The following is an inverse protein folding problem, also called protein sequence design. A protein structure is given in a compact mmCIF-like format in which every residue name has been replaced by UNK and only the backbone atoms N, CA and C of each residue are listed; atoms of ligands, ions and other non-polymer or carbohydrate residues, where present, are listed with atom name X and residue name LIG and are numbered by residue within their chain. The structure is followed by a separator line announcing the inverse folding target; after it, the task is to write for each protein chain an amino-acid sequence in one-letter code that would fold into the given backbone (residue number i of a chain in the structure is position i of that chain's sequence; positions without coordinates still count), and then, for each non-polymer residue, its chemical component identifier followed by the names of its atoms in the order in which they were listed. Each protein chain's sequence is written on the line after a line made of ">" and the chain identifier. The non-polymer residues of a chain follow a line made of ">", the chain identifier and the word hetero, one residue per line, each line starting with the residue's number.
data_IF_650803600891
#
_entry.id   IF_650803600891
#
_cell.length_a   1.000
_cell.length_b   1.000
_cell.length_c   1.000
_cell.angle_alpha   90.00
_cell.angle_beta   90.00
_cell.angle_gamma   90.00
#
_symmetry.space_group_name_H-M   'P 1'
#
loop_
_entity.id
_entity.type
_entity.pdbx_description
1 polymer ?
#
# COMPACT_ATOMS: atom_id res chain seq x y z
N UNK A 1 4.26 17.85 29.80
CA UNK A 1 3.93 17.67 28.48
C UNK A 1 4.77 17.95 27.42
N UNK A 2 5.68 17.10 26.95
CA UNK A 2 6.90 16.94 26.17
C UNK A 2 7.10 16.24 25.61
N UNK A 3 6.56 14.53 25.01
CA UNK A 3 6.82 13.59 24.45
C UNK A 3 7.30 14.16 23.07
N UNK A 4 8.74 14.48 22.99
CA UNK A 4 9.41 15.01 21.62
C UNK A 4 8.43 14.17 20.32
N UNK A 5 7.72 14.67 19.07
CA UNK A 5 7.02 14.46 18.44
C UNK A 5 7.63 13.60 17.26
N UNK A 6 8.27 12.43 18.07
CA UNK A 6 9.27 11.23 16.83
C UNK A 6 8.09 10.88 16.13
N UNK A 7 8.05 10.87 14.87
CA UNK A 7 7.88 9.86 14.07
C UNK A 7 7.84 8.40 14.60
N UNK A 8 6.61 7.82 14.45
CA UNK A 8 7.39 6.11 14.80
C UNK A 8 7.81 5.70 13.83
N UNK A 9 9.37 5.54 13.75
CA UNK A 9 10.40 4.65 12.71
C UNK A 9 9.45 3.78 12.14
N UNK A 10 9.27 3.06 12.82
CA UNK A 10 8.60 1.41 12.32
C UNK A 10 7.37 1.95 11.72
N UNK A 11 6.44 2.46 11.52
CA UNK A 11 5.47 3.05 10.97
C UNK A 11 5.58 3.90 9.88
N UNK A 12 6.84 4.95 9.82
CA UNK A 12 7.19 5.33 8.79
C UNK A 12 7.74 4.59 7.41
N UNK A 13 8.53 3.61 8.10
CA UNK A 13 9.43 2.66 6.85
C UNK A 13 8.55 2.32 6.19
N UNK A 14 7.26 1.71 7.44
CA UNK A 14 6.01 1.06 6.24
C UNK A 14 5.47 2.16 5.31
N UNK A 15 5.63 3.28 5.75
CA UNK A 15 4.66 4.03 4.81
C UNK A 15 5.61 4.57 3.62
N UNK A 16 7.22 4.43 3.60
CA UNK A 16 7.60 4.61 2.80
C UNK A 16 7.83 3.62 1.80
N UNK A 17 7.82 2.24 2.41
CA UNK A 17 7.73 1.18 1.30
C UNK A 17 6.39 1.02 0.95
N UNK A 18 5.43 1.18 1.26
CA UNK A 18 3.96 1.34 0.78
C UNK A 18 3.98 2.30 -0.40
N UNK A 19 4.68 3.60 -0.04
CA UNK A 19 4.64 4.57 -1.29
C UNK A 19 5.39 3.96 -2.61
N UNK A 20 6.39 3.33 -1.95
CA UNK A 20 7.48 2.78 -3.27
C UNK A 20 6.57 1.86 -4.16
N UNK A 21 5.95 0.94 -3.25
CA UNK A 21 5.06 -0.21 -4.23
C UNK A 21 3.88 1.08 -5.14
N UNK A 22 3.24 2.18 -4.47
CA UNK A 22 2.33 2.65 -5.19
C UNK A 22 3.32 3.39 -6.59
N UNK A 23 4.04 3.70 -6.39
CA UNK A 23 5.02 4.57 -7.36
C UNK A 23 5.36 3.45 -8.47
N UNK A 24 5.86 2.31 -8.25
CA UNK A 24 5.78 1.28 -8.88
C UNK A 24 4.40 0.99 -10.41
N UNK A 25 3.85 1.45 -9.78
CA UNK A 25 2.15 1.21 -9.99
C UNK A 25 2.00 2.25 -11.36
N UNK A 26 2.01 3.83 -10.94
CA UNK A 26 1.81 4.45 -12.07
C UNK A 26 2.37 4.72 -13.20
N UNK A 27 1.67 5.35 -14.00
CA UNK A 27 1.71 5.09 -15.73
C UNK A 27 3.53 5.60 -15.88
N UNK A 28 3.67 4.63 -16.82
CA UNK A 28 5.22 5.11 -17.97
C UNK A 28 5.69 6.39 -17.87
N UNK A 29 6.72 6.81 -17.69
CA UNK A 29 7.05 8.06 -17.90
C UNK A 29 6.74 8.79 -16.33
N UNK A 30 6.39 8.75 -15.54
CA UNK A 30 5.98 9.17 -14.09
C UNK A 30 7.48 9.13 -13.53
N UNK A 31 7.64 8.46 -12.93
CA UNK A 31 8.82 8.29 -12.03
C UNK A 31 10.30 7.31 -13.18
N UNK A 32 10.82 7.98 -13.58
CA UNK A 32 12.42 7.90 -14.05
C UNK A 32 12.69 6.19 -13.65
N UNK A 33 13.07 6.15 -11.70
CA UNK A 33 13.35 5.18 -11.52
C UNK A 33 13.08 3.95 -12.13
N UNK A 34 11.37 3.78 -11.70
CA UNK A 34 10.06 3.05 -11.74
C UNK A 34 10.26 2.60 -13.32
N UNK A 35 10.60 3.73 -13.99
CA UNK A 35 10.56 2.77 -15.64
C UNK A 35 11.60 2.46 -15.84
N UNK A 36 13.06 2.55 -15.44
CA UNK A 36 14.43 2.01 -14.94
C UNK A 36 13.94 0.49 -14.51
N UNK A 37 13.74 0.51 -13.74
CA UNK A 37 13.20 -0.90 -13.48
C UNK A 37 12.36 -1.92 -14.13
N UNK A 38 11.01 -1.03 -14.75
CA UNK A 38 10.06 -2.53 -15.50
C UNK A 38 10.67 -2.60 -16.78
N UNK A 39 11.81 -1.33 -17.02
CA UNK A 39 12.94 -1.99 -18.82
C UNK A 39 13.17 -3.44 -18.62
N UNK A 40 13.64 -3.81 -17.08
CA UNK A 40 14.82 -4.98 -17.16
C UNK A 40 13.68 -6.15 -17.10
N UNK A 41 12.49 -5.67 -16.59
CA UNK A 41 11.46 -6.77 -16.35
C UNK A 41 10.77 -7.14 -17.31
N UNK A 42 11.37 -6.22 -18.53
CA UNK A 42 10.61 -6.44 -19.79
C UNK A 42 10.98 -8.08 -20.08
N UNK A 43 9.70 -8.81 -20.86
CA UNK A 43 8.59 -8.65 -21.08
C UNK A 43 7.45 -8.49 -19.83
N UNK A 44 7.55 -8.62 -19.18
CA UNK A 44 6.71 -9.08 -17.72
C UNK A 44 6.44 -7.71 -16.76
N UNK A 45 5.07 -7.12 -16.60
CA UNK A 45 4.64 -5.85 -16.46
C UNK A 45 5.32 -6.18 -14.42
N UNK A 46 5.67 -4.98 -14.02
CA UNK A 46 5.86 -4.90 -12.43
C UNK A 46 4.53 -5.25 -11.58
N UNK A 47 3.38 -4.19 -12.60
CA UNK A 47 2.53 -4.63 -12.20
C UNK A 47 1.83 -6.10 -11.67
N UNK A 48 1.88 -7.04 -12.47
CA UNK A 48 1.08 -8.41 -12.73
C UNK A 48 2.74 -9.02 -11.50
N UNK A 49 3.64 -8.52 -11.20
CA UNK A 49 4.32 -9.72 -9.98
C UNK A 49 3.88 -8.99 -8.67
N UNK A 50 3.97 -8.00 -8.82
CA UNK A 50 3.40 -6.73 -7.14
C UNK A 50 2.26 -7.23 -6.89
N UNK A 51 0.92 -7.62 -7.72
CA UNK A 51 -0.63 -8.21 -7.41
C UNK A 51 -0.89 -9.52 -7.25
N UNK A 52 0.33 -10.44 -8.40
CA UNK A 52 0.10 -11.74 -8.57
C UNK A 52 0.35 -12.46 -6.79
N UNK A 53 -0.39 -13.69 -6.89
CA UNK A 53 0.51 -14.35 -5.95
C UNK A 53 1.65 -15.27 -6.30
N UNK A 54 2.27 -15.75 -5.23
CA UNK A 54 3.55 -15.81 -4.88
C UNK A 54 3.45 -17.47 -6.19
N UNK A 55 2.90 -17.92 -6.44
CA UNK A 55 2.64 -18.85 -7.07
C UNK A 55 2.85 -18.65 -8.39
N UNK A 56 2.52 -17.88 -8.90
CA UNK A 56 2.43 -17.47 -10.29
C UNK A 56 3.45 -16.05 -11.13
N UNK A 57 4.31 -15.89 -10.00
CA UNK A 57 5.30 -15.08 -10.31
C UNK A 57 6.37 -16.34 -10.67
N UNK A 58 7.16 -15.71 -11.88
CA UNK A 58 8.66 -16.16 -12.29
C UNK A 58 9.81 -16.82 -11.30
N UNK A 59 9.73 -18.14 -11.78
CA UNK A 59 10.56 -18.52 -10.43
C UNK A 59 12.01 -17.52 -10.66
N UNK A 60 12.36 -17.20 -11.87
CA UNK A 60 14.07 -16.61 -11.92
C UNK A 60 13.55 -14.91 -11.78
N UNK A 61 13.33 -14.14 -10.91
CA UNK A 61 13.20 -13.01 -10.85
C UNK A 61 14.13 -12.32 -10.89
N UNK A 62 15.22 -11.62 -11.64
CA UNK A 62 16.21 -10.61 -10.88
C UNK A 62 15.73 -9.45 -10.26
N UNK A 63 15.25 -9.50 -9.37
CA UNK A 63 14.49 -8.38 -8.65
C UNK A 63 16.30 -7.19 -7.95
N UNK A 64 15.62 -5.98 -8.16
CA UNK A 64 16.68 -4.88 -7.26
C UNK A 64 16.23 -5.31 -6.16
N UNK A 65 17.14 -5.02 -5.10
CA UNK A 65 17.26 -5.50 -3.65
C UNK A 65 15.88 -4.24 -3.25
N UNK A 66 15.61 -3.21 -3.78
CA UNK A 66 14.66 -2.16 -3.73
C UNK A 66 13.32 -2.73 -3.96
N UNK A 67 13.45 -3.11 -5.15
CA UNK A 67 11.87 -3.91 -5.74
C UNK A 67 11.74 -5.38 -4.72
N UNK A 68 12.51 -6.27 -4.74
CA UNK A 68 12.54 -6.83 -3.46
C UNK A 68 11.84 -7.08 -2.31
N UNK A 69 12.69 -6.16 -1.60
CA UNK A 69 11.97 -5.44 -0.28
C UNK A 69 10.49 -4.99 -0.42
N UNK A 70 10.20 -3.81 -1.22
CA UNK A 70 9.34 -3.60 -1.66
C UNK A 70 7.91 -4.74 -2.07
N UNK A 71 8.33 -5.79 -2.73
CA UNK A 71 7.19 -7.16 -3.25
C UNK A 71 7.35 -7.64 -1.67
N UNK A 72 8.19 -8.02 -0.80
CA UNK A 72 8.06 -8.44 0.28
C UNK A 72 7.09 -8.05 1.10
N UNK A 73 7.39 -6.41 1.57
CA UNK A 73 6.25 -5.95 2.32
C UNK A 73 4.77 -5.74 2.03
N UNK A 74 4.83 -5.58 0.20
CA UNK A 74 3.67 -5.56 -0.69
C UNK A 74 2.76 -7.13 0.04
N UNK A 75 3.26 -8.32 -0.25
CA UNK A 75 2.91 -9.35 0.29
C UNK A 75 2.35 -9.95 1.39
N UNK A 76 2.82 -9.07 2.72
CA UNK A 76 2.85 -9.10 4.01
C UNK A 76 1.15 -8.41 3.94
N UNK A 77 1.13 -7.34 3.33
CA UNK A 77 -0.65 -6.66 3.04
C UNK A 77 -1.11 -7.05 2.59
N UNK A 78 -0.73 -7.62 0.91
CA UNK A 78 -2.21 -8.55 0.53
C UNK A 78 -2.50 -10.05 1.26
N UNK A 79 -1.67 -10.27 1.89
CA UNK A 79 -1.93 -11.88 2.75
C UNK A 79 -3.28 -11.45 3.85
N UNK A 80 -3.20 -10.00 4.15
CA UNK A 80 -4.90 -9.62 4.97
C UNK A 80 -5.81 -9.60 4.45
N UNK A 81 -5.88 -9.40 3.13
CA UNK A 81 -6.65 -8.45 2.32
C UNK A 81 -7.40 -10.20 1.10
N UNK A 82 -6.37 -11.22 1.10
CA UNK A 82 -6.78 -11.98 0.02
C UNK A 82 -6.34 -13.18 0.88
N UNK A 83 -7.37 -14.58 0.42
CA UNK A 83 -6.81 -15.84 0.52
C UNK A 83 -5.13 -16.37 0.12
N UNK A 84 -4.65 -17.01 0.84
CA UNK A 84 -3.40 -17.75 0.11
C UNK A 84 -3.29 -18.23 -1.13
N UNK A 85 -3.03 -17.68 -1.88
CA UNK A 85 -2.66 -18.18 -3.42
C UNK A 85 -3.28 -17.56 -4.52
N UNK A 86 -4.44 -16.85 -3.88
CA UNK A 86 -5.83 -15.83 -4.70
C UNK A 86 -5.18 -14.48 -4.65
N UNK A 87 -5.68 -14.08 -6.00
CA UNK A 87 -5.79 -12.57 -6.11
C UNK A 87 -6.75 -11.62 -4.85
N UNK A 88 -6.87 -10.48 -4.80
CA UNK A 88 -7.12 -9.55 -4.41
C UNK A 88 -8.15 -8.49 -5.45
N UNK A 89 -9.38 -8.78 -5.11
CA UNK A 89 -10.24 -8.03 -5.58
C UNK A 89 -9.72 -6.34 -6.05
N UNK A 90 -9.21 -5.80 -5.19
CA UNK A 90 -8.40 -4.89 -5.85
C UNK A 90 -7.11 -4.72 -6.43
N UNK A 91 -6.73 -5.07 -7.03
CA UNK A 91 -6.16 -5.77 -8.06
C UNK A 91 -6.46 -5.00 -9.43
N UNK A 92 -5.62 -4.25 -9.98
CA UNK A 92 -5.87 -4.22 -11.41
C UNK A 92 -6.27 -4.91 -12.24
N UNK A 93 -7.08 -5.10 -12.85
CA UNK A 93 -7.85 -6.17 -14.12
C UNK A 93 -6.43 -6.70 -15.00
N UNK A 94 -5.45 -5.63 -15.26
CA UNK A 94 -4.44 -6.38 -16.17
C UNK A 94 -3.39 -7.06 -15.74
N UNK A 95 -3.23 -7.16 -13.89
CA UNK A 95 -2.99 -8.17 -13.31
C UNK A 95 -3.10 -9.71 -13.43
N UNK A 96 -4.36 -9.85 -14.09
CA UNK A 96 -4.59 -11.25 -14.49
C UNK A 96 -4.41 -11.49 -15.78
N UNK A 97 -3.48 -10.43 -16.51
CA UNK A 97 -2.97 -11.19 -17.68
C UNK A 97 -1.83 -12.22 -17.63
N UNK A 98 -1.04 -12.07 -16.66
CA UNK A 98 -0.39 -12.87 -15.93
C UNK A 98 -0.54 -14.23 -15.77
N UNK A 99 -1.78 -14.45 -15.90
CA UNK A 99 -2.44 -15.84 -15.67
C UNK A 99 -2.90 -17.07 -16.66
N UNK A 100 -2.85 -15.91 -18.16
CA UNK A 100 -3.15 -16.73 -18.93
C UNK A 100 -2.57 -15.27 -20.18
N UNK A 101 -2.09 -16.26 -20.89
CA UNK A 101 -1.31 -15.66 -22.09
C UNK A 101 -1.97 -15.06 -23.42
N UNK A 102 -3.13 -15.75 -23.13
CA UNK A 102 -4.42 -15.46 -24.69
C UNK A 102 -5.35 -14.26 -23.97
N UNK A 103 -5.26 -13.88 -22.83
CA UNK A 103 -6.25 -12.48 -22.33
C UNK A 103 -5.93 -11.41 -22.08
N UNK A 104 -6.75 -10.88 -23.01
CA UNK A 104 -5.95 -9.44 -23.05
C UNK A 104 -6.63 -8.68 -23.10
N UNK A 105 -6.98 -8.06 -22.06
CA UNK A 105 -7.50 -6.80 -20.83
C UNK A 105 -7.48 -5.65 -21.04
N UNK A 106 -6.81 -5.32 -21.67
CA UNK A 106 -6.17 -3.55 -22.16
C UNK A 106 -7.19 -3.15 -22.73
N UNK A 107 -8.72 -3.67 -23.61
CA UNK A 107 -9.67 -3.12 -24.14
C UNK A 107 -10.88 -2.46 -23.14
N UNK A 108 -10.61 -3.63 -21.77
CA UNK A 108 -11.40 -3.24 -20.79
C UNK A 108 -11.01 -2.08 -20.21
N UNK A 109 -10.22 -1.70 -19.66
CA UNK A 109 -9.57 -0.24 -19.31
C UNK A 109 -10.28 0.92 -20.24
N UNK A 110 -9.96 0.85 -21.20
CA UNK A 110 -10.51 1.62 -22.44
C UNK A 110 -12.39 1.91 -22.09
N UNK A 111 -13.18 0.79 -21.48
CA UNK A 111 -14.30 1.10 -21.38
C UNK A 111 -14.67 1.25 -19.39
N UNK A 112 -13.31 1.88 -19.14
CA UNK A 112 -13.26 1.75 -17.25
C UNK A 112 -13.41 1.06 -16.80
N UNK A 113 -13.25 -0.08 -16.90
CA UNK A 113 -13.15 -1.41 -15.74
C UNK A 113 -11.43 -1.27 -15.65
N UNK A 114 -11.11 -1.09 -14.68
CA UNK A 114 -9.84 -0.84 -14.24
C UNK A 114 -9.45 -1.93 -13.18
N UNK A 115 -10.32 -2.40 -11.95
CA UNK A 115 -9.71 -3.37 -10.99
C UNK A 115 -11.05 -4.44 -11.10
N UNK A 116 -10.34 -5.41 -10.58
CA UNK A 116 -11.40 -6.53 -10.70
C UNK A 116 -12.46 -6.73 -9.72
N UNK A 117 -12.81 -5.59 -8.98
CA UNK A 117 -13.79 -4.69 -8.20
C UNK A 117 -15.06 -4.47 -8.63
N UNK A 118 -14.23 -3.86 -10.13
CA UNK A 118 -15.64 -3.15 -11.05
C UNK A 118 -16.21 -4.43 -11.63
N UNK A 119 -15.90 -5.14 -11.86
CA UNK A 119 -16.54 -6.39 -12.58
C UNK A 119 -17.67 -7.11 -11.35
N UNK A 120 -17.36 -6.45 -9.61
CA UNK A 120 -18.20 -7.23 -8.80
C UNK A 120 -18.87 -6.65 -8.61
N UNK A 121 -20.42 -7.39 -8.20
CA UNK A 121 -21.44 -6.86 -7.00
C UNK A 121 -21.15 -6.74 -5.46
N UNK A 122 -21.52 -6.52 -4.77
CA UNK A 122 -21.16 -6.45 -3.28
C UNK A 122 -21.16 -7.81 -2.83
N UNK A 123 -21.28 -8.65 -3.40
CA UNK A 123 -20.84 -10.04 -2.92
C UNK A 123 -20.67 -11.08 -3.98
N UNK A 124 -20.86 -10.62 -5.42
CA UNK A 124 -20.22 -11.76 -6.36
C UNK A 124 -20.32 -11.05 -7.75
N UNK A 125 -20.01 -11.56 -8.88
CA UNK A 125 -19.47 -11.11 -10.25
C UNK A 125 -20.82 -10.53 -10.67
N UNK A 126 -20.89 -9.81 -11.25
CA UNK A 126 -21.97 -8.36 -12.31
C UNK A 126 -22.12 -9.57 -13.25
N UNK A 127 -23.79 -9.87 -13.82
CA UNK A 127 -24.15 -10.38 -14.89
C UNK A 127 -23.64 -9.42 -16.16
N UNK A 128 -23.36 -9.86 -17.09
CA UNK A 128 -22.81 -9.10 -18.20
C UNK A 128 -23.70 -8.44 -18.58
N UNK A 129 -24.97 -8.29 -18.70
CA UNK A 129 -25.91 -7.38 -19.32
C UNK A 129 -26.00 -5.99 -18.20
N UNK A 130 -25.87 -6.24 -17.01
CA UNK A 130 -25.70 -5.24 -16.39
C UNK A 130 -24.11 -4.18 -16.20
N UNK A 131 -22.95 -5.11 -16.95
CA UNK A 131 -21.71 -4.59 -16.83
C UNK A 131 -21.77 -3.65 -18.41
N UNK A 132 -22.62 -4.22 -19.36
CA UNK A 132 -22.86 -3.68 -20.84
C UNK A 132 -23.81 -2.48 -20.05
N UNK A 133 -24.39 -2.34 -19.69
CA UNK A 133 -25.61 -0.53 -19.11
C UNK A 133 -24.65 0.18 -18.16
N UNK A 134 -23.61 -0.65 -17.61
CA UNK A 134 -22.94 0.18 -16.55
C UNK A 134 -21.56 0.77 -17.29
N UNK A 135 -20.90 0.30 -18.07
CA UNK A 135 -19.48 0.66 -18.96
C UNK A 135 -19.57 0.17 -20.44
N UNK A 136 -21.19 0.50 -20.83
CA UNK A 136 -21.22 0.65 -22.36
C UNK A 136 -20.34 -0.63 -23.11
N UNK A 137 -20.14 -1.70 -22.89
CA UNK A 137 -19.31 -2.64 -22.89
C UNK A 137 -19.83 -3.29 -24.40
N UNK A 138 -19.16 -3.32 -25.80
CA UNK A 138 -19.79 -4.31 -26.59
C UNK A 138 -19.84 -5.67 -26.62
N UNK A 139 -21.19 -5.92 -27.41
CA UNK A 139 -21.38 -8.01 -26.65
C UNK A 139 -20.41 -8.82 -27.00
N UNK A 140 -19.42 -8.00 -28.61
CA UNK A 140 -18.63 -9.02 -28.48
C UNK A 140 -17.37 -9.30 -27.61
N UNK A 141 -17.37 -8.55 -26.11
CA UNK A 141 -16.62 -9.29 -25.05
C UNK A 141 -17.43 -10.44 -24.22
N UNK A 142 -18.42 -10.64 -24.64
CA UNK A 142 -18.87 -11.99 -23.79
C UNK A 142 -18.66 -12.88 -23.75
N UNK A 143 -17.66 -13.70 -24.29
CA UNK A 143 -17.09 -14.60 -24.65
C UNK A 143 -16.15 -14.34 -23.99
N UNK A 144 -14.91 -13.58 -24.07
CA UNK A 144 -14.29 -12.86 -22.90
C UNK A 144 -14.67 -13.09 -21.39
N UNK A 145 -15.71 -12.26 -21.24
CA UNK A 145 -16.37 -12.00 -19.90
C UNK A 145 -16.44 -13.54 -19.47
N UNK A 146 -17.33 -14.76 -19.91
CA UNK A 146 -17.09 -16.08 -19.75
C UNK A 146 -16.10 -16.48 -19.03
N UNK A 147 -14.67 -16.31 -20.01
CA UNK A 147 -13.49 -16.95 -19.81
C UNK A 147 -13.13 -16.16 -18.26
N UNK A 148 -12.92 -14.51 -18.18
CA UNK A 148 -12.90 -14.11 -17.30
C UNK A 148 -13.31 -14.43 -16.23
N UNK A 149 -14.54 -14.23 -16.20
CA UNK A 149 -15.47 -15.19 -15.15
C UNK A 149 -15.17 -16.50 -14.82
N UNK A 150 -14.77 -17.59 -15.04
CA UNK A 150 -14.12 -18.92 -14.59
C UNK A 150 -12.97 -18.14 -14.08
N UNK A 151 -11.76 -17.77 -14.64
CA UNK A 151 -10.46 -17.16 -13.71
C UNK A 151 -11.04 -16.59 -12.34
N UNK A 152 -11.97 -15.67 -12.22
CA UNK A 152 -12.29 -14.97 -11.22
C UNK A 152 -12.86 -15.59 -10.08
N UNK A 153 -13.58 -16.88 -10.36
CA UNK A 153 -14.17 -17.16 -9.39
C UNK A 153 -13.28 -18.51 -9.22
N UNK A 154 -12.17 -19.13 -9.75
CA UNK A 154 -11.41 -20.16 -9.20
C UNK A 154 -10.05 -19.57 -8.14
N UNK A 155 -9.85 -18.08 -9.30
CA UNK A 155 -8.22 -17.63 -8.65
C UNK A 155 -8.60 -16.33 -8.02
N UNK A 156 -9.61 -15.46 -7.79
CA UNK A 156 -9.59 -14.65 -6.87
C UNK A 156 -10.25 -14.37 -5.54
N UNK A 157 -10.21 -13.85 -4.60
CA UNK A 157 -10.88 -13.59 -3.12
C UNK A 157 -12.21 -13.10 -3.56
N UNK A 158 -13.62 -13.49 -3.29
CA UNK A 158 -14.17 -12.18 -3.85
C UNK A 158 -15.13 -12.20 -2.29
N UNK A 159 -14.81 -12.62 -1.52
CA UNK A 159 -15.28 -12.60 0.09
C UNK A 159 -14.13 -11.53 0.16
N UNK A 160 -14.71 -10.29 0.32
CA UNK A 160 -14.05 -9.19 1.41
C UNK A 160 -13.75 -9.72 3.17
N UNK A 161 -12.92 -9.56 3.42
CA UNK A 161 -12.37 -10.07 4.61
C UNK A 161 -13.92 -9.63 5.57
N UNK A 162 -14.87 -10.57 6.44
CA UNK A 162 -15.15 -10.49 7.32
C UNK A 162 -15.48 -10.41 8.66
N UNK A 163 -14.31 -10.20 8.81
CA UNK A 163 -13.14 -10.00 10.12
C UNK A 163 -12.27 -8.20 9.76
N UNK A 164 -13.71 -7.17 11.14
CA UNK A 164 -12.45 -5.93 11.30
C UNK A 164 -11.78 -6.70 13.02
N UNK A 165 -10.05 -6.31 12.95
CA UNK A 165 -9.82 -5.22 12.82
C UNK A 165 -8.44 -4.89 12.04
N UNK A 166 -8.14 -5.85 11.09
CA UNK A 166 -6.42 -5.78 10.33
C UNK A 166 -6.57 -5.34 8.55
N UNK A 167 -7.63 -6.15 8.44
CA UNK A 167 -7.89 -6.07 6.81
C UNK A 167 -8.47 -4.59 6.63
N UNK A 168 -9.79 -4.36 6.64
CA UNK A 168 -10.50 -2.75 6.36
C UNK A 168 -8.92 -1.56 6.70
N UNK A 169 -7.87 -1.57 7.25
CA UNK A 169 -7.02 -0.34 7.36
C UNK A 169 -6.31 -0.89 5.70
N UNK A 170 -5.89 -1.95 5.78
CA UNK A 170 -5.06 -2.20 4.29
C UNK A 170 -5.88 -1.98 2.92
N UNK A 171 -7.13 -2.58 3.08
CA UNK A 171 -8.27 -1.62 1.98
C UNK A 171 -8.26 -0.28 1.90
N UNK A 172 -8.03 0.37 2.85
CA UNK A 172 -8.13 1.88 2.91
C UNK A 172 -7.07 2.51 2.55
N UNK A 173 -5.67 2.09 3.09
CA UNK A 173 -4.54 2.72 2.27
C UNK A 173 -4.49 2.09 0.79
N UNK A 174 -4.71 0.77 0.37
CA UNK A 174 -4.57 0.51 -1.17
C UNK A 174 -5.71 1.40 -1.63
N UNK A 175 -7.00 1.42 -1.44
CA UNK A 175 -7.99 1.56 -2.62
C UNK A 175 -7.56 3.74 -2.29
N UNK A 176 -7.44 4.28 -1.52
CA UNK A 176 -6.87 5.63 -1.44
C UNK A 176 -5.98 6.23 -1.81
N UNK A 177 -4.50 5.44 -2.16
CA UNK A 177 -3.17 5.65 -2.81
C UNK A 177 -3.12 4.93 -3.69
N UNK A 178 -4.06 3.78 -4.39
CA UNK A 178 -4.10 3.95 -5.65
C UNK A 178 -4.87 4.85 -6.88
N UNK A 179 -5.56 5.32 -5.80
CA UNK A 179 -6.73 6.40 -7.00
C UNK A 179 -5.72 7.55 -7.54
N UNK A 180 -4.47 7.89 -6.75
CA UNK A 180 -3.73 9.05 -7.16
C UNK A 180 -2.36 8.63 -6.50
N UNK A 181 -1.46 7.95 -7.48
CA UNK A 181 -0.20 7.88 -7.52
C UNK A 181 0.50 8.79 -8.01
N UNK A 182 0.18 9.49 -8.06
CA UNK A 182 0.64 10.48 -8.67
C UNK A 182 0.73 12.39 -7.55
N UNK A 183 -0.01 11.80 -6.64
CA UNK A 183 -0.11 12.96 -5.62
C UNK A 183 1.07 13.56 -4.97
N UNK A 184 1.47 14.70 -4.59
CA UNK A 184 2.08 14.86 -4.04
C UNK A 184 1.91 14.86 -2.57
N UNK A 185 2.84 14.22 -1.56
CA UNK A 185 2.33 14.08 -0.22
C UNK A 185 1.89 12.85 -0.02
N UNK A 186 2.21 11.73 -0.87
CA UNK A 186 1.72 10.46 -1.01
C UNK A 186 2.63 9.08 0.54
N UNK A 187 3.99 10.02 0.79
CA UNK A 187 3.87 9.35 1.66
C UNK A 187 3.43 10.22 3.03
N UNK A 188 3.19 11.28 3.12
CA UNK A 188 2.17 11.56 4.39
C UNK A 188 1.03 11.32 4.64
N UNK A 189 0.50 11.09 3.57
CA UNK A 189 -0.73 10.03 3.49
C UNK A 189 -0.79 8.63 4.10
N UNK A 190 0.42 7.96 3.21
CA UNK A 190 0.61 6.20 3.60
C UNK A 190 0.86 6.77 5.55
N UNK A 191 1.82 7.26 5.82
CA UNK A 191 2.07 7.75 6.91
C UNK A 191 0.82 7.74 8.18
N UNK A 192 0.19 9.12 7.73
CA UNK A 192 -0.76 9.48 8.01
C UNK A 192 -2.11 8.36 8.68
N UNK A 193 -2.40 7.70 7.32
CA UNK A 193 -3.39 7.04 7.48
C UNK A 193 -3.04 5.29 8.33
N UNK A 194 -1.91 4.60 8.42
CA UNK A 194 -1.02 3.76 8.92
C UNK A 194 -1.48 4.81 10.78
N UNK A 195 -1.02 5.60 10.72
CA UNK A 195 -1.42 6.42 12.08
C UNK A 195 -2.48 6.20 12.68
N UNK A 196 -3.24 6.93 11.81
CA UNK A 196 -4.74 6.71 12.39
C UNK A 196 -5.31 5.64 13.05
N UNK A 197 -5.03 4.49 12.63
CA UNK A 197 -5.23 3.02 12.82
C UNK A 197 -4.37 2.31 13.65
N UNK A 198 -3.28 2.40 13.86
CA UNK A 198 -2.09 1.87 15.12
C UNK A 198 -2.97 2.32 16.42
N UNK A 199 -3.48 1.41 17.16
CA UNK A 199 -4.02 1.92 18.58
C UNK A 199 -2.58 2.63 19.21
N UNK A 200 -2.88 3.60 19.89
CA UNK A 200 -1.47 4.22 20.94
C UNK A 200 -1.00 3.36 21.75
N UNK A 201 -0.06 2.51 21.59
CA UNK A 201 0.55 1.81 22.32
C UNK A 201 0.91 2.62 22.93
N UNK A 202 -0.03 2.40 24.46
CA UNK A 202 0.85 2.25 25.51
C UNK A 202 1.81 1.65 26.07
N UNK A 203 2.97 1.83 25.32
CA UNK A 203 4.47 1.06 25.56
C UNK A 203 4.50 0.93 26.83
N UNK A 204 4.82 -0.24 27.19
CA UNK A 204 5.06 -0.20 28.62
C UNK A 204 6.20 0.31 29.31
N UNK A 205 7.25 0.68 28.26
CA UNK A 205 8.01 2.10 28.90
C UNK A 205 6.92 3.33 28.94
N UNK A 206 6.13 3.97 28.18
CA UNK A 206 5.38 4.94 28.57
C UNK A 206 4.68 5.14 29.52
N UNK A 207 4.58 3.18 30.75
CA UNK A 207 3.46 3.49 31.51
C UNK A 207 4.70 3.28 32.51
N UNK A 208 5.83 2.74 32.47
CA UNK A 208 7.06 2.73 33.45
C UNK A 208 7.72 4.07 33.21
N UNK A 209 7.38 5.26 32.59
CA UNK A 209 8.30 6.51 32.46
C UNK A 209 6.87 7.10 33.67
N UNK A 210 5.87 7.01 33.05
CA UNK A 210 4.60 7.58 34.29
C UNK A 210 5.06 6.81 35.42
N UNK A 211 5.45 5.48 35.96
CA UNK A 211 5.70 5.61 36.94
C UNK A 211 6.66 5.97 38.09
N UNK A 212 7.80 6.58 36.92
CA UNK A 212 9.02 7.32 37.50
C UNK A 212 8.59 8.48 37.45
N UNK A 213 8.18 8.84 38.84
CA UNK A 213 7.85 10.00 39.59
C UNK A 213 9.23 10.72 39.24
N UNK A 214 9.69 11.41 38.03
CA UNK A 214 11.02 12.74 37.89
C UNK A 214 9.83 13.55 39.18
N UNK A 215 10.43 13.98 39.87
CA UNK A 215 9.61 15.52 40.76
C UNK A 215 9.65 16.24 39.90
N UNK A 216 8.36 16.94 39.53
CA UNK A 216 8.21 18.38 38.79
C UNK A 216 9.19 19.03 39.21
N UNK A 217 10.22 19.22 38.22
CA UNK A 217 11.54 20.08 38.18
C UNK A 217 10.62 21.34 38.30
N UNK A 218 10.70 21.97 39.33
CA UNK A 218 10.30 23.46 39.68
C UNK A 218 11.16 24.21 38.43
N UNK A 219 10.55 25.31 38.25
CA UNK A 219 11.22 26.28 37.03
C UNK A 219 12.61 27.34 37.41
N UNK A 220 12.91 27.22 38.80
CA UNK A 220 13.64 27.49 39.48
C UNK A 220 15.09 26.47 39.19
N UNK A 221 14.62 25.35 39.22
CA UNK A 221 15.79 24.13 39.18
C UNK A 221 15.84 23.65 37.61
N UNK A 222 15.61 24.31 36.83
CA UNK A 222 15.61 24.28 35.76
C UNK A 222 16.07 25.67 34.74
N UNK A 223 16.35 26.52 35.64
CA UNK A 223 16.78 27.25 34.86
C UNK A 223 18.66 27.75 35.87
N UNK A 224 18.25 27.20 36.90
CA UNK A 224 19.71 26.35 37.65
C UNK A 224 20.53 25.65 36.74
N UNK A 225 19.73 24.81 36.26
CA UNK A 225 20.56 23.57 35.48
C UNK A 225 21.10 23.91 33.98
N UNK A 226 19.90 24.53 33.52
CA UNK A 226 20.40 25.44 32.01
C UNK A 226 21.70 26.19 32.30
N UNK A 227 21.41 27.27 33.68
CA UNK A 227 22.45 28.39 33.98
C UNK A 227 24.14 27.20 34.55
N UNK A 228 24.13 26.67 34.98
CA UNK A 228 25.37 25.31 35.34
C UNK A 228 25.98 25.09 33.49
N UNK A 229 24.39 24.44 32.69
CA UNK A 229 25.28 24.01 31.55
C UNK A 229 25.75 24.90 30.70
N UNK A 230 25.14 26.35 30.74
CA UNK A 230 26.13 27.56 29.90
C UNK A 230 26.78 27.68 30.26
N UNK A 231 27.95 27.39 31.46
CA UNK A 231 29.83 27.34 31.86
C UNK A 231 30.02 26.35 30.90
N UNK A 232 29.47 25.23 30.58
CA UNK A 232 29.84 23.70 30.19
C UNK A 232 29.72 23.99 28.40
N UNK A 233 29.13 24.27 28.45
CA UNK A 233 28.87 24.48 26.38
C UNK A 233 29.44 26.00 26.02
N UNK A 234 30.46 26.19 24.98
CA UNK A 234 30.88 27.46 24.73
C UNK A 234 30.11 27.72 23.33
N UNK A 235 29.47 27.90 22.92
CA UNK A 235 28.15 27.54 22.19
C UNK A 235 26.64 28.35 21.92
N UNK A 236 26.60 29.09 22.83
CA UNK A 236 25.64 30.49 22.91
C UNK A 236 25.45 31.57 22.68
N UNK A 237 27.10 32.22 22.15
CA UNK A 237 27.36 33.95 22.11
C UNK A 237 27.43 33.82 21.00
N UNK A 238 26.32 33.78 20.28
CA UNK A 238 25.92 34.22 18.80
C UNK A 238 24.37 34.47 18.57
N UNK A 239 23.98 35.43 19.35
CA UNK A 239 22.72 36.35 18.99
C UNK A 239 22.73 37.60 19.45
N UNK A 240 23.34 38.77 18.77
CA UNK A 240 23.36 39.64 18.47
C UNK A 240 23.12 40.47 17.51
#
# INVERSE_FOLDING_TARGET
>A
MGGLGFPKLATYYEASILESAIRIQAPRNTFQWADMEQEKFSPHLMLNILWSPKLYRPKKLQLYPTTRLTIQIWDKLLITLSEKGKFCIYAPLEALEGVSDWLSLKPWATYGVKHIKDLCSQTDLMAFPTLQTNYKIPNSFMFQYIQLKSIVHTRVTLKLPTTPPKGTHTLTIITRCLSAPTKPKSLSLCYKTLLSYTPPHAFNYVKQWGKDNIPELTDSQWFQSLNALRGLTSCFSHVE
#
